data_IF_591325536039
#
_entry.id   IF_591325536039
#
_cell.length_a   1.000
_cell.length_b   1.000
_cell.length_c   1.000
_cell.angle_alpha   90.00
_cell.angle_beta   90.00
_cell.angle_gamma   90.00
#
_symmetry.space_group_name_H-M   'P 1'
#
loop_
_entity.id
_entity.type
_entity.pdbx_description
1 polymer ?
#
# COMPACT_ATOMS: atom_id res chain seq x y z
N UNK A 1 -17.39 3.97 32.01
CA UNK A 1 -16.81 3.85 30.42
C UNK A 1 -17.04 5.22 29.92
N UNK A 2 -16.02 6.24 29.89
CA UNK A 2 -16.08 7.35 30.65
C UNK A 2 -16.27 8.52 29.47
N UNK A 3 -16.99 9.30 29.47
CA UNK A 3 -16.87 10.74 28.28
C UNK A 3 -16.02 11.33 28.02
N UNK A 4 -14.39 10.92 28.73
CA UNK A 4 -13.29 11.24 28.31
C UNK A 4 -12.53 10.70 26.98
N UNK A 5 -13.04 9.16 27.20
CA UNK A 5 -12.78 8.41 26.16
C UNK A 5 -13.22 8.82 24.73
N UNK A 6 -14.46 9.11 25.22
CA UNK A 6 -15.52 9.41 23.58
C UNK A 6 -15.25 11.09 23.67
N UNK A 7 -14.77 11.68 23.75
CA UNK A 7 -14.44 13.22 23.60
C UNK A 7 -12.55 12.85 23.07
N UNK A 8 -11.70 12.20 23.53
CA UNK A 8 -10.57 11.78 23.17
C UNK A 8 -10.82 11.17 21.71
N UNK A 9 -11.68 10.37 21.49
CA UNK A 9 -11.86 9.51 20.30
C UNK A 9 -12.73 10.21 19.41
N UNK A 10 -13.56 11.41 19.47
CA UNK A 10 -14.19 12.16 18.64
C UNK A 10 -12.73 13.49 18.20
N UNK A 11 -11.86 14.15 19.27
CA UNK A 11 -11.04 14.61 18.57
C UNK A 11 -9.99 14.15 17.75
N UNK A 12 -9.57 12.48 17.70
CA UNK A 12 -8.90 12.27 17.24
C UNK A 12 -8.90 11.73 15.84
N UNK A 13 -10.43 11.48 15.37
CA UNK A 13 -11.37 11.48 14.40
C UNK A 13 -11.70 12.30 13.76
N UNK A 14 -11.68 13.38 14.05
CA UNK A 14 -11.80 15.17 13.41
C UNK A 14 -10.35 15.36 12.71
N UNK A 15 -9.55 14.95 13.28
CA UNK A 15 -7.91 15.06 12.61
C UNK A 15 -7.44 14.09 11.87
N UNK A 16 -8.12 12.71 11.47
CA UNK A 16 -7.99 12.03 10.40
C UNK A 16 -9.07 12.23 9.46
N UNK A 17 -8.79 12.82 7.87
CA UNK A 17 -9.68 12.83 7.05
C UNK A 17 -10.57 11.51 6.11
N UNK A 18 -10.20 10.23 6.58
CA UNK A 18 -10.77 9.19 6.40
C UNK A 18 -11.98 8.76 7.82
N UNK A 19 -11.45 9.18 8.96
CA UNK A 19 -12.22 8.85 10.22
C UNK A 19 -13.69 10.24 9.79
N UNK A 20 -13.24 11.16 10.23
CA UNK A 20 -14.09 12.72 9.37
C UNK A 20 -15.29 12.07 8.47
N UNK A 21 -14.60 11.57 7.52
CA UNK A 21 -15.48 11.05 6.18
C UNK A 21 -16.38 10.13 6.63
N UNK A 22 -16.01 8.55 7.13
CA UNK A 22 -16.69 7.86 7.69
C UNK A 22 -18.17 8.16 8.50
N UNK A 23 -17.66 9.03 9.78
CA UNK A 23 -18.47 9.53 10.58
C UNK A 23 -19.91 10.48 9.67
N UNK A 24 -19.68 10.80 8.69
CA UNK A 24 -20.82 11.79 7.77
C UNK A 24 -21.21 11.17 6.85
N UNK A 25 -21.04 10.12 6.97
CA UNK A 25 -21.71 9.27 5.54
C UNK A 25 -23.37 8.67 6.66
N UNK A 26 -24.47 9.20 6.15
CA UNK A 26 -26.16 8.32 6.40
C UNK A 26 -26.18 6.89 6.50
N UNK A 27 -25.47 7.06 5.77
CA UNK A 27 -25.51 5.20 4.55
C UNK A 27 -24.95 4.06 5.11
N UNK A 28 -24.04 4.60 6.65
CA UNK A 28 -23.53 3.66 7.51
C UNK A 28 -23.95 3.53 8.67
N UNK A 29 -23.89 1.86 9.46
CA UNK A 29 -24.75 1.91 10.31
C UNK A 29 -23.97 2.58 11.71
N UNK A 30 -24.61 2.86 12.60
CA UNK A 30 -23.13 3.65 13.85
C UNK A 30 -22.43 2.66 14.26
N UNK A 31 -23.13 1.61 14.50
CA UNK A 31 -22.13 0.39 14.80
C UNK A 31 -20.42 -0.15 14.54
N UNK A 32 -21.29 0.29 12.85
CA UNK A 32 -19.99 -0.29 11.80
C UNK A 32 -19.21 0.88 11.77
N UNK A 33 -19.36 2.46 11.66
CA UNK A 33 -18.62 3.55 11.67
C UNK A 33 -17.79 3.88 12.72
N UNK A 34 -17.87 3.42 14.13
CA UNK A 34 -17.45 3.18 14.85
C UNK A 34 -16.43 2.17 15.24
N UNK A 35 -16.20 1.09 14.25
CA UNK A 35 -15.64 -0.16 13.88
C UNK A 35 -14.39 0.32 13.03
N UNK A 36 -14.82 1.05 12.14
CA UNK A 36 -14.28 1.99 11.09
C UNK A 36 -13.25 2.69 11.30
N UNK A 37 -14.05 3.83 12.27
CA UNK A 37 -13.14 4.73 13.01
C UNK A 37 -12.14 4.02 13.96
N UNK A 38 -12.21 3.01 15.01
CA UNK A 38 -11.51 1.71 15.72
C UNK A 38 -10.08 1.75 14.45
N UNK A 39 -10.27 0.97 13.24
CA UNK A 39 -9.61 0.42 12.54
C UNK A 39 -8.50 1.57 12.04
N UNK A 40 -9.37 3.13 11.73
CA UNK A 40 -8.41 3.94 11.52
C UNK A 40 -7.29 4.55 12.54
N UNK A 41 -7.94 4.81 13.88
CA UNK A 41 -7.24 5.42 15.07
C UNK A 41 -6.71 4.26 15.36
N UNK A 42 -6.99 2.72 15.17
CA UNK A 42 -5.38 1.93 16.11
C UNK A 42 -4.23 1.62 15.09
N UNK A 43 -4.48 2.74 14.14
CA UNK A 43 -3.42 2.45 13.16
C UNK A 43 -3.02 1.50 12.41
N UNK A 44 -4.24 0.55 12.34
CA UNK A 44 -3.75 -0.84 11.85
C UNK A 44 -4.13 -0.82 9.66
N UNK A 45 -5.13 0.28 9.74
CA UNK A 45 -5.38 0.46 7.75
C UNK A 45 -4.24 1.64 7.53
N UNK A 46 -4.21 2.55 8.20
CA UNK A 46 -2.59 3.64 8.07
C UNK A 46 -1.10 2.65 7.92
N UNK A 47 -0.94 1.98 8.12
CA UNK A 47 -0.24 1.18 8.58
C UNK A 47 -0.22 -0.07 7.62
N UNK A 48 -1.11 -0.89 7.50
CA UNK A 48 -1.19 -1.70 6.26
C UNK A 48 -0.75 -1.19 5.01
N UNK A 49 -1.44 0.02 4.83
CA UNK A 49 -1.28 0.78 3.56
C UNK A 49 0.18 1.64 3.48
N UNK A 50 0.98 1.86 4.35
CA UNK A 50 2.16 2.11 3.84
C UNK A 50 2.87 1.09 4.20
N UNK A 51 2.36 -0.10 4.30
CA UNK A 51 3.28 -1.46 3.32
C UNK A 51 3.14 -1.64 2.38
N UNK A 52 2.07 -1.56 1.91
CA UNK A 52 1.31 -1.24 0.34
C UNK A 52 2.22 -0.08 -0.72
N UNK A 53 2.43 0.55 -0.05
CA UNK A 53 2.72 2.02 -0.76
C UNK A 53 4.48 1.51 -0.96
N UNK A 54 5.17 1.27 0.61
CA UNK A 54 6.47 0.72 0.13
C UNK A 54 6.65 -0.75 -0.55
N UNK A 55 5.88 -1.59 -0.48
CA UNK A 55 5.78 -2.71 -1.45
C UNK A 55 5.69 -2.41 -2.84
N UNK A 56 5.14 -1.15 -3.54
CA UNK A 56 4.57 -0.54 -4.42
C UNK A 56 5.95 0.05 -4.94
N UNK A 57 6.86 0.84 -4.56
CA UNK A 57 7.98 2.05 -4.50
C UNK A 57 8.83 0.60 -4.79
N UNK A 58 9.24 -0.16 -3.90
CA UNK A 58 10.18 -1.49 -4.29
C UNK A 58 9.94 -2.19 -5.54
N UNK A 59 9.00 -2.59 -5.52
CA UNK A 59 8.42 -3.08 -7.07
C UNK A 59 8.69 -2.51 -7.97
N UNK A 60 8.99 -1.18 -7.96
CA UNK A 60 9.56 -0.10 -9.46
C UNK A 60 10.71 -0.19 -8.88
N UNK A 61 11.23 -0.39 -8.01
CA UNK A 61 12.93 -0.51 -8.30
C UNK A 61 13.37 -1.45 -8.75
N UNK A 62 12.85 -2.92 -8.39
CA UNK A 62 13.30 -4.47 -8.92
C UNK A 62 12.76 -3.87 -10.23
N UNK A 63 11.82 -3.71 -10.87
CA UNK A 63 11.66 -3.74 -12.28
C UNK A 63 12.68 -2.94 -12.88
N UNK A 64 13.21 -2.08 -12.46
CA UNK A 64 14.26 -1.39 -13.11
C UNK A 64 15.89 -2.03 -13.06
N UNK A 65 15.99 -2.59 -11.70
CA UNK A 65 16.77 -3.91 -12.00
C UNK A 65 17.18 -4.66 -12.95
N UNK A 66 15.52 -5.66 -12.62
CA UNK A 66 15.32 -7.15 -14.28
C UNK A 66 15.52 -6.35 -15.30
N UNK A 67 14.96 -4.82 -15.79
CA UNK A 67 15.33 -4.79 -17.29
C UNK A 67 16.57 -3.74 -17.22
N UNK A 68 17.76 -3.74 -16.89
CA UNK A 68 18.53 -2.70 -16.96
C UNK A 68 19.96 -3.56 -16.69
N UNK A 69 19.78 -3.69 -15.13
CA UNK A 69 20.86 -4.07 -14.12
C UNK A 69 21.17 -5.05 -14.29
N UNK A 70 20.11 -6.51 -13.97
CA UNK A 70 20.49 -7.92 -14.49
C UNK A 70 20.76 -8.79 -15.76
N UNK A 71 20.27 -7.86 -16.93
CA UNK A 71 20.98 -8.45 -18.80
C UNK A 71 22.18 -7.83 -18.70
N UNK A 72 22.49 -6.47 -17.96
CA UNK A 72 23.95 -5.72 -17.98
C UNK A 72 24.73 -6.82 -17.73
N UNK A 73 24.48 -7.21 -16.06
CA UNK A 73 25.69 -8.22 -15.24
C UNK A 73 26.30 -9.20 -15.64
N UNK A 74 25.10 -10.26 -16.34
CA UNK A 74 24.85 -11.05 -16.78
C UNK A 74 25.46 -11.16 -18.42
N UNK A 75 25.33 -10.16 -19.50
CA UNK A 75 26.44 -9.97 -20.19
C UNK A 75 27.70 -9.87 -19.97
N UNK A 76 28.06 -9.14 -19.08
CA UNK A 76 29.41 -8.72 -18.89
C UNK A 76 30.21 -10.04 -17.81
N UNK A 77 28.95 -10.53 -16.59
CA UNK A 77 29.95 -11.94 -16.08
C UNK A 77 30.10 -13.02 -17.19
N UNK A 78 29.09 -12.83 -18.06
CA UNK A 78 29.48 -14.16 -19.10
C UNK A 78 30.70 -14.19 -19.81
N UNK A 79 30.79 -12.27 -20.39
CA UNK A 79 32.17 -12.27 -21.48
C UNK A 79 33.28 -11.88 -20.47
N UNK A 80 33.92 -12.22 -19.05
CA UNK A 80 34.64 -12.00 -18.70
C UNK A 80 35.11 -13.16 -18.04
N UNK A 81 33.90 -14.07 -17.72
CA UNK A 81 34.44 -15.44 -16.79
C UNK A 81 34.63 -16.62 -17.86
N UNK A 82 33.84 -16.32 -18.91
CA UNK A 82 33.39 -17.28 -19.71
C UNK A 82 32.44 -18.43 -19.63
N UNK A 83 31.80 -18.33 -18.84
CA UNK A 83 30.83 -19.14 -17.88
C UNK A 83 29.49 -18.61 -17.56
N UNK A 84 28.59 -19.33 -18.94
CA UNK A 84 26.89 -19.02 -18.59
C UNK A 84 26.31 -19.03 -17.81
N UNK A 85 27.18 -20.46 -16.90
CA UNK A 85 26.74 -20.97 -15.67
C UNK A 85 26.95 -19.97 -14.54
N UNK A 86 27.73 -19.02 -14.50
CA UNK A 86 28.02 -18.31 -13.52
C UNK A 86 27.15 -17.58 -13.34
N UNK A 87 27.17 -16.42 -15.26
CA UNK A 87 26.17 -15.44 -15.33
C UNK A 87 24.84 -15.55 -14.96
N UNK A 88 24.39 -17.22 -15.13
CA UNK A 88 23.19 -17.42 -14.94
C UNK A 88 22.68 -17.96 -13.10
N UNK A 89 23.81 -17.62 -12.18
CA UNK A 89 23.54 -18.03 -11.17
C UNK A 89 23.15 -16.42 -11.07
N UNK A 90 23.59 -15.10 -11.03
CA UNK A 90 23.02 -14.02 -10.60
C UNK A 90 22.10 -13.76 -10.67
N UNK A 91 21.02 -13.71 -11.68
CA UNK A 91 19.57 -13.26 -11.56
C UNK A 91 18.84 -14.15 -10.78
N UNK A 92 19.07 -15.49 -10.26
CA UNK A 92 18.71 -16.54 -9.12
C UNK A 92 19.06 -16.26 -8.14
N UNK A 93 20.17 -15.84 -7.72
CA UNK A 93 20.79 -14.96 -6.30
C UNK A 93 19.80 -14.01 -6.05
N UNK A 94 19.58 -13.02 -7.06
CA UNK A 94 19.28 -11.46 -6.82
C UNK A 94 17.62 -11.69 -6.17
N UNK A 95 16.94 -12.69 -7.11
CA UNK A 95 15.60 -13.08 -6.71
C UNK A 95 15.21 -13.67 -5.62
N UNK A 96 16.54 -15.07 -4.65
CA UNK A 96 16.24 -15.19 -3.30
C UNK A 96 16.54 -14.14 -2.25
N UNK A 97 17.40 -13.33 -2.84
CA UNK A 97 17.80 -12.11 -1.91
C UNK A 97 16.72 -11.70 -1.83
N UNK A 98 15.74 -11.07 -2.42
CA UNK A 98 14.88 -10.38 -3.11
C UNK A 98 13.75 -10.70 -2.36
N UNK A 99 13.33 -11.77 -2.63
CA UNK A 99 12.36 -12.60 -1.85
C UNK A 99 12.36 -12.42 -0.16
N UNK A 100 13.43 -13.32 0.57
CA UNK A 100 13.80 -13.05 1.86
C UNK A 100 13.81 -11.63 2.62
N UNK A 101 14.54 -10.32 1.64
CA UNK A 101 13.92 -9.11 2.29
C UNK A 101 12.97 -9.13 2.50
N UNK A 102 12.11 -9.23 1.20
CA UNK A 102 10.24 -9.24 1.35
C UNK A 102 9.65 -9.41 2.47
N UNK A 103 9.57 -10.82 2.70
CA UNK A 103 9.60 -12.16 3.69
C UNK A 103 9.85 -11.20 4.95
N UNK A 104 10.80 -10.88 5.51
CA UNK A 104 11.65 -10.35 6.82
C UNK A 104 10.23 -8.91 6.83
N UNK A 105 10.62 -8.29 5.73
CA UNK A 105 9.74 -6.86 6.08
C UNK A 105 8.77 -7.01 6.40
N UNK A 106 7.74 -7.60 5.59
CA UNK A 106 6.65 -8.35 5.18
C UNK A 106 6.04 -8.31 6.88
N UNK A 107 6.60 -9.77 7.39
CA UNK A 107 7.15 -10.69 8.45
C UNK A 107 7.27 -9.68 9.78
N UNK A 108 8.20 -8.73 9.65
CA UNK A 108 8.34 -8.40 10.83
C UNK A 108 7.10 -6.62 10.91
N UNK A 109 6.45 -6.34 10.09
CA UNK A 109 5.32 -5.56 10.18
C UNK A 109 3.75 -6.25 10.61
N UNK A 110 3.65 -7.12 9.26
CA UNK A 110 1.95 -7.64 9.66
C UNK A 110 2.11 -9.10 9.90
N UNK A 111 2.94 -9.82 10.53
CA UNK A 111 2.78 -11.20 11.21
C UNK A 111 1.30 -10.92 12.06
N UNK A 112 1.00 -10.14 12.59
CA UNK A 112 -0.33 -10.19 13.70
C UNK A 112 -1.81 -9.95 12.70
N UNK A 113 -1.41 -9.41 11.47
CA UNK A 113 -2.52 -8.80 10.76
C UNK A 113 -3.09 -9.90 9.64
N UNK A 114 -1.95 -10.91 9.27
CA UNK A 114 -2.01 -11.28 7.80
C UNK A 114 -1.64 -12.82 7.96
N UNK A 115 -2.69 -13.40 7.64
CA UNK A 115 -1.76 -15.39 7.82
C UNK A 115 -0.67 -15.14 7.18
N UNK A 116 0.55 -15.89 7.32
CA UNK A 116 1.86 -16.52 7.06
C UNK A 116 1.71 -16.63 5.67
N UNK A 117 0.66 -17.88 4.86
CA UNK A 117 0.54 -17.92 3.78
C UNK A 117 0.48 -16.85 2.51
N UNK A 118 -0.39 -15.89 3.30
CA UNK A 118 -0.36 -14.87 2.53
C UNK A 118 0.84 -13.52 2.33
N UNK A 119 1.41 -13.51 3.78
CA UNK A 119 2.83 -12.99 3.70
C UNK A 119 3.63 -13.67 2.70
N UNK A 120 4.06 -15.27 2.51
CA UNK A 120 4.52 -15.88 1.49
C UNK A 120 4.01 -15.56 0.26
N UNK A 121 2.85 -15.73 -0.10
CA UNK A 121 2.83 -15.17 -0.93
C UNK A 121 2.82 -13.64 -2.08
N UNK A 122 2.91 -12.71 -0.49
CA UNK A 122 3.19 -11.27 -0.82
C UNK A 122 4.31 -10.96 -1.07
N UNK A 123 5.27 -11.86 -0.19
CA UNK A 123 6.85 -11.64 -0.92
C UNK A 123 7.06 -12.13 -2.15
N UNK A 124 6.21 -12.78 -3.03
CA UNK A 124 6.66 -13.11 -4.32
C UNK A 124 6.81 -11.66 -5.01
N UNK A 125 7.83 -11.60 -6.31
CA UNK A 125 8.17 -10.70 -6.79
C UNK A 125 6.70 -10.41 -8.05
N UNK A 126 6.32 -8.85 -8.25
CA UNK A 126 5.26 -8.30 -8.65
C UNK A 126 3.89 -9.11 -8.26
N UNK A 127 4.11 -10.16 -7.29
CA UNK A 127 2.67 -10.35 -7.29
C UNK A 127 2.08 -9.75 -5.40
N UNK A 128 2.87 -9.31 -4.63
CA UNK A 128 3.10 -8.74 -3.49
C UNK A 128 1.75 -7.97 -3.18
N UNK A 129 1.63 -6.52 -3.85
CA UNK A 129 0.55 -5.70 -3.12
C UNK A 129 -0.85 -6.38 -3.74
N UNK A 130 -1.17 -7.12 -4.64
CA UNK A 130 -2.68 -7.46 -5.01
C UNK A 130 -3.21 -8.57 -3.93
N UNK A 131 -2.10 -9.60 -3.77
CA UNK A 131 -2.65 -10.50 -2.38
C UNK A 131 -3.08 -10.02 -0.93
N UNK A 132 -1.52 -8.83 -0.50
CA UNK A 132 -2.38 -8.30 1.01
C UNK A 132 -3.94 -6.91 0.58
N UNK A 133 -3.67 -7.12 -0.58
CA UNK A 133 -4.86 -5.70 -0.45
C UNK A 133 -6.64 -6.83 -0.60
N UNK A 134 -5.99 -8.29 -1.23
CA UNK A 134 -7.25 -8.85 -1.73
C UNK A 134 -7.26 -9.63 -0.28
N UNK A 135 -6.45 -10.07 0.12
CA UNK A 135 -6.68 -10.76 1.67
C UNK A 135 -7.48 -10.41 3.02
N UNK A 136 -7.16 -8.29 3.13
CA UNK A 136 -7.31 -7.97 3.72
C UNK A 136 -9.00 -7.52 3.43
N UNK A 137 -8.84 -7.20 2.34
CA UNK A 137 -10.61 -6.98 1.50
C UNK A 137 -11.30 -7.87 1.90
N UNK A 138 -10.84 -9.44 1.46
CA UNK A 138 -11.70 -10.43 1.64
C UNK A 138 -12.32 -10.90 2.88
N UNK A 139 -11.55 -10.34 4.26
CA UNK A 139 -12.10 -10.36 5.61
C UNK A 139 -12.76 -9.48 5.76
N UNK A 140 -12.77 -8.07 5.16
CA UNK A 140 -13.44 -7.08 5.27
C UNK A 140 -14.09 -6.57 4.12
N UNK A 141 -15.46 -6.94 3.34
CA UNK A 141 -15.89 -6.40 1.92
C UNK A 141 -16.54 -4.81 2.34
N UNK A 142 -17.54 -4.64 3.21
CA UNK A 142 -17.92 -3.18 3.73
C UNK A 142 -16.57 -2.51 3.71
N UNK A 143 -15.08 -2.95 4.56
CA UNK A 143 -14.64 -2.12 4.39
C UNK A 143 -13.48 -1.46 3.12
N UNK A 144 -13.59 -2.46 1.85
CA UNK A 144 -13.44 -2.36 0.79
C UNK A 144 -14.22 -1.46 0.13
N UNK A 145 -15.51 -1.65 0.14
CA UNK A 145 -16.87 -0.39 -0.21
C UNK A 145 -15.94 0.58 -0.13
N UNK A 146 -16.05 1.06 1.16
CA UNK A 146 -15.89 2.22 1.45
C UNK A 146 -14.54 3.14 1.65
N UNK A 147 -13.53 2.32 1.57
CA UNK A 147 -12.31 2.58 0.95
C UNK A 147 -12.33 2.92 -0.49
N UNK A 148 -13.02 2.12 -0.90
CA UNK A 148 -12.45 2.64 -2.25
C UNK A 148 -13.70 4.15 -3.12
N UNK A 149 -14.50 3.80 -2.17
CA UNK A 149 -15.54 5.38 -2.63
C UNK A 149 -14.80 6.17 -1.95
N UNK A 150 -13.80 6.06 -0.39
CA UNK A 150 -12.93 7.45 -0.22
C UNK A 150 -11.89 7.53 -1.28
N UNK A 151 -11.68 6.46 -1.62
CA UNK A 151 -10.41 6.87 -2.90
C UNK A 151 -11.47 7.42 -3.89
N UNK A 152 -12.16 7.30 -4.43
CA UNK A 152 -13.01 8.06 -5.67
C UNK A 152 -13.14 9.79 -5.27
N UNK A 153 -13.72 9.55 -3.86
CA UNK A 153 -14.17 10.91 -3.46
C UNK A 153 -12.74 12.03 -3.53
N UNK A 154 -11.52 11.55 -2.87
CA UNK A 154 -10.48 11.96 -2.87
C UNK A 154 -9.70 12.92 -3.99
N UNK A 155 -9.93 11.22 -5.08
CA UNK A 155 -9.51 12.05 -6.32
C UNK A 155 -10.14 12.62 -6.86
N UNK A 156 -11.27 12.84 -6.66
CA UNK A 156 -12.51 13.97 -7.48
C UNK A 156 -11.96 15.15 -7.06
N UNK A 157 -11.84 15.91 -5.42
CA UNK A 157 -11.77 16.81 -5.02
C UNK A 157 -10.05 17.33 -5.62
N UNK A 158 -8.73 16.36 -5.62
CA UNK A 158 -7.97 16.87 -5.98
C UNK A 158 -8.23 16.96 -7.30
N UNK A 159 -9.06 16.58 -8.44
CA UNK A 159 -8.87 16.57 -9.82
C UNK A 159 -10.32 18.01 -9.84
N UNK A 160 -10.70 18.25 -8.68
CA UNK A 160 -11.65 19.64 -9.16
C UNK A 160 -10.38 20.35 -8.52
N UNK A 161 -9.59 20.35 -7.27
CA UNK A 161 -8.80 21.76 -6.90
C UNK A 161 -7.53 21.84 -8.50
N UNK A 162 -7.18 21.09 -8.77
CA UNK A 162 -6.53 20.75 -10.18
C UNK A 162 -6.79 22.03 -11.19
N UNK A 163 -8.16 21.40 -11.66
CA UNK A 163 -8.75 22.21 -12.48
C UNK A 163 -8.87 23.73 -12.15
N UNK A 164 -8.86 24.11 -10.78
CA UNK A 164 -9.43 25.19 -10.68
C UNK A 164 -8.28 25.83 -10.74
N UNK A 165 -7.13 25.33 -10.31
CA UNK A 165 -5.48 25.96 -10.27
C UNK A 165 -5.28 26.16 -11.54
N UNK A 166 -5.76 25.42 -12.64
CA UNK A 166 -5.50 25.26 -13.81
C UNK A 166 -6.33 26.68 -14.70
N UNK A 167 -7.44 26.73 -14.27
CA UNK A 167 -8.39 27.54 -14.62
C UNK A 167 -7.88 29.01 -14.07
N UNK A 168 -7.63 29.11 -13.01
CA UNK A 168 -6.64 30.50 -12.55
C UNK A 168 -5.44 30.78 -12.98
N UNK A 169 -4.70 29.71 -13.38
CA UNK A 169 -3.51 29.94 -14.04
C UNK A 169 -3.56 30.57 -15.36
N UNK A 170 -4.73 29.84 -16.58
CA UNK A 170 -4.94 30.55 -17.76
C UNK A 170 -5.78 31.29 -17.57
N UNK A 171 -6.55 31.96 -16.68
CA UNK A 171 -7.16 33.20 -16.25
C UNK A 171 -6.35 34.09 -16.06
N UNK A 172 -4.77 34.04 -15.45
CA UNK A 172 -4.35 35.32 -15.19
C UNK A 172 -3.64 35.75 -16.38
N UNK A 173 -3.30 34.89 -17.48
CA UNK A 173 -2.30 35.08 -18.78
C UNK A 173 -3.28 36.16 -19.87
N UNK A 174 -4.44 36.66 -19.92
CA UNK A 174 -5.30 37.59 -20.48
C UNK A 174 -5.11 39.19 -19.86
#
# INVERSE_FOLDING_TARGET
MDREVENTYQCNCSRDAFCSYVMGREDIAASEKDRLAQLVLNNHLAFSLYVCVSLTFWSIFVFWIDLIAMPGLTIYVGYVTNSLKIAALIPVLFFVLNFIAKFVYIYCRLNRLIPLWAITAAALPYVGFVFILREQFRKDPELKSIVIDYLKFKKEIKTRELKQYVARFIGRKS
#
